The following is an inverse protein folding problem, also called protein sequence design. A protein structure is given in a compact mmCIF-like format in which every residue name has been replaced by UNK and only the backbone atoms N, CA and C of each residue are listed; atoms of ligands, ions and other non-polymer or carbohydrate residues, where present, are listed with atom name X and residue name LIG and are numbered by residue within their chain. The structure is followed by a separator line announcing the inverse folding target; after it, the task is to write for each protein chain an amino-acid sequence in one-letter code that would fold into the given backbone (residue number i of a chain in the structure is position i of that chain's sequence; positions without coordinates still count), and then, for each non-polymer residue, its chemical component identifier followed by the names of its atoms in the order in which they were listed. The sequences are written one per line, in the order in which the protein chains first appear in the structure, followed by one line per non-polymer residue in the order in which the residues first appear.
data_IF_406605961346
#
_entry.id   IF_406605961346
#
_cell.length_a   1.000
_cell.length_b   1.000
_cell.length_c   1.000
_cell.angle_alpha   90.00
_cell.angle_beta   90.00
_cell.angle_gamma   90.00
#
_symmetry.space_group_name_H-M   'P 1'
#
loop_
_entity.id
_entity.type
_entity.pdbx_description
1 polymer ?
#
# COMPACT_ATOMS: atom_id res chain seq x y z
N UNK A 1 2.76 -20.81 32.85
CA UNK A 1 1.88 -19.53 33.24
C UNK A 1 1.40 -18.43 32.02
N UNK A 2 -0.09 -19.06 31.83
CA UNK A 2 -0.96 -18.77 30.88
C UNK A 2 -0.63 -16.60 30.60
N UNK A 3 0.27 -16.28 30.11
CA UNK A 3 0.00 -14.91 29.36
C UNK A 3 -1.21 -14.59 29.33
N UNK A 4 -1.45 -13.55 29.86
CA UNK A 4 -2.98 -13.01 29.86
C UNK A 4 -3.75 -12.54 28.52
N UNK A 5 -4.48 -13.00 27.75
CA UNK A 5 -5.23 -12.87 26.73
C UNK A 5 -5.46 -11.02 26.66
N UNK A 6 -5.67 -10.63 27.19
CA UNK A 6 -5.77 -8.98 26.97
C UNK A 6 -4.70 -8.24 26.36
N UNK A 7 -3.13 -8.92 26.95
CA UNK A 7 -1.99 -8.12 26.81
C UNK A 7 -1.43 -8.68 24.99
N UNK A 8 -2.13 -9.74 25.01
CA UNK A 8 -1.52 -10.25 23.51
C UNK A 8 -2.33 -9.25 22.21
N UNK A 9 -4.02 -9.25 22.39
CA UNK A 9 -4.53 -8.22 21.68
C UNK A 9 -4.51 -7.08 21.22
N UNK A 10 -3.61 -5.97 22.87
CA UNK A 10 -4.18 -4.38 22.90
C UNK A 10 -2.24 -4.46 21.74
N UNK A 11 -1.53 -5.42 21.57
CA UNK A 11 0.09 -5.61 21.17
C UNK A 11 -0.41 -5.72 19.94
N UNK A 12 -1.49 -6.52 19.16
CA UNK A 12 -1.69 -6.61 17.65
C UNK A 12 -2.71 -5.59 17.52
N UNK A 13 -3.41 -4.61 18.08
CA UNK A 13 -4.00 -3.48 18.05
C UNK A 13 -3.28 -2.41 17.85
N UNK A 14 -2.25 -2.34 18.72
CA UNK A 14 -1.25 -1.51 18.53
C UNK A 14 -0.42 -1.33 17.09
N UNK A 15 -0.21 -2.77 16.92
CA UNK A 15 0.18 -2.86 15.78
C UNK A 15 0.04 -2.41 14.36
N UNK A 16 -1.21 -2.80 14.49
CA UNK A 16 -2.22 -2.82 13.25
C UNK A 16 -2.58 -1.36 13.12
N UNK A 17 -2.59 -0.20 14.01
CA UNK A 17 -2.77 0.83 14.11
C UNK A 17 -1.58 1.90 13.62
N UNK A 18 -0.63 1.11 13.84
CA UNK A 18 0.62 2.01 13.72
C UNK A 18 0.97 1.89 12.40
N UNK A 19 0.91 0.48 11.49
CA UNK A 19 0.90 0.34 9.93
C UNK A 19 0.34 0.92 9.45
N UNK A 20 -1.28 1.07 9.81
CA UNK A 20 -2.41 1.93 8.83
C UNK A 20 -2.12 3.32 9.08
N UNK A 21 -1.59 3.96 10.13
CA UNK A 21 -0.85 5.28 9.73
C UNK A 21 -0.15 5.23 9.19
N UNK A 22 0.95 4.34 8.87
CA UNK A 22 2.06 4.06 7.72
C UNK A 22 1.07 4.21 6.41
N UNK A 23 0.76 3.37 6.01
CA UNK A 23 0.60 2.64 4.68
C UNK A 23 -0.74 3.71 3.96
N UNK A 24 -1.57 4.38 4.92
CA UNK A 24 -2.40 5.14 4.20
C UNK A 24 -2.12 6.69 3.58
N UNK A 25 -1.51 7.49 4.27
CA UNK A 25 -0.88 8.22 3.53
C UNK A 25 0.13 8.36 2.50
N UNK A 26 0.75 7.22 2.55
CA UNK A 26 1.81 6.75 1.51
C UNK A 26 1.02 6.08 0.30
N UNK A 27 -0.50 5.70 0.77
CA UNK A 27 -0.87 5.50 -0.89
C UNK A 27 -1.84 6.65 -1.07
N UNK A 28 -2.29 7.47 -0.45
CA UNK A 28 -2.89 9.10 -1.14
C UNK A 28 -2.09 9.31 -1.88
N UNK A 29 -0.50 9.29 -1.40
CA UNK A 29 0.52 9.83 -2.40
C UNK A 29 0.79 9.36 -3.43
N UNK A 30 0.47 7.79 -3.23
CA UNK A 30 1.20 7.16 -4.56
C UNK A 30 -0.10 7.57 -5.57
N UNK A 31 -1.58 7.56 -5.05
CA UNK A 31 -2.35 7.55 -5.84
C UNK A 31 -2.14 9.28 -6.32
N UNK A 32 -1.92 10.32 -6.33
CA UNK A 32 -1.72 11.49 -6.44
C UNK A 32 -0.50 11.43 -7.60
N UNK A 33 0.45 10.38 -7.28
CA UNK A 33 1.85 10.44 -8.06
C UNK A 33 1.39 10.18 -9.36
N UNK A 34 0.95 9.02 -9.17
CA UNK A 34 0.28 7.78 -10.55
C UNK A 34 -0.95 8.42 -10.88
N UNK A 35 -1.84 8.98 -10.76
CA UNK A 35 -3.37 8.99 -11.18
C UNK A 35 -3.38 10.56 -10.78
N UNK A 36 -3.06 11.25 -10.23
CA UNK A 36 -3.01 12.87 -10.42
C UNK A 36 -3.54 13.54 -11.52
N UNK A 37 -3.25 13.05 -12.70
CA UNK A 37 -3.24 14.14 -13.56
C UNK A 37 -4.34 14.01 -14.01
N UNK A 38 -5.28 12.74 -13.42
CA UNK A 38 -6.76 12.38 -13.80
C UNK A 38 -7.81 13.04 -12.79
N UNK A 39 -7.15 13.91 -11.64
CA UNK A 39 -7.49 14.60 -11.17
C UNK A 39 -8.80 15.94 -11.03
N UNK A 40 -8.93 16.06 -12.22
CA UNK A 40 -9.74 17.32 -13.31
C UNK A 40 -10.91 16.58 -13.96
N UNK A 41 -10.84 15.44 -14.16
CA UNK A 41 -11.68 14.44 -14.06
C UNK A 41 -13.06 14.07 -13.84
N UNK A 42 -13.95 14.28 -14.25
CA UNK A 42 -14.98 13.52 -13.58
C UNK A 42 -14.88 12.22 -13.52
N UNK A 43 -15.64 11.43 -12.45
CA UNK A 43 -15.73 10.09 -12.19
C UNK A 43 -16.89 9.23 -12.97
N UNK A 44 -16.69 8.65 -13.80
CA UNK A 44 -17.92 7.90 -14.21
C UNK A 44 -19.27 7.43 -13.02
N UNK A 45 -18.55 7.03 -11.85
CA UNK A 45 -19.67 6.38 -10.88
C UNK A 45 -20.31 7.50 -10.12
N UNK A 46 -19.69 8.60 -10.08
CA UNK A 46 -19.86 10.23 -9.11
C UNK A 46 -19.67 11.65 -10.18
N UNK A 47 -20.68 11.90 -10.67
CA UNK A 47 -20.21 13.36 -10.93
C UNK A 47 -19.69 14.40 -10.28
N UNK A 48 -20.09 14.71 -9.29
CA UNK A 48 -19.76 15.33 -7.79
C UNK A 48 -18.75 15.51 -7.44
N UNK A 49 -18.01 14.23 -7.21
CA UNK A 49 -17.15 13.36 -6.43
C UNK A 49 -15.68 13.97 -6.38
N UNK A 50 -15.19 15.00 -5.68
CA UNK A 50 -13.38 15.23 -5.83
C UNK A 50 -12.59 13.88 -6.18
N UNK A 51 -11.76 13.94 -6.30
CA UNK A 51 -10.32 12.80 -7.04
C UNK A 51 -9.85 12.72 -5.35
N UNK A 52 -9.66 14.28 -4.59
CA UNK A 52 -8.91 14.15 -3.66
C UNK A 52 -10.17 12.94 -2.25
N UNK A 53 -11.20 13.83 -2.25
CA UNK A 53 -12.35 12.64 -1.17
C UNK A 53 -11.77 11.01 -1.63
N UNK A 54 -12.35 10.51 -2.60
CA UNK A 54 -12.14 9.31 -3.41
C UNK A 54 -10.79 9.17 -2.99
N UNK A 55 -9.39 9.60 -3.49
CA UNK A 55 -7.87 9.30 -2.89
C UNK A 55 -8.49 8.78 -1.67
N UNK A 56 -8.68 10.15 -0.72
CA UNK A 56 -8.60 9.88 0.69
C UNK A 56 -9.47 8.32 0.89
N UNK A 57 -10.52 8.15 1.00
CA UNK A 57 -11.01 7.09 1.36
C UNK A 57 -10.70 5.73 0.79
N UNK A 58 -10.36 5.61 -0.08
CA UNK A 58 -9.81 4.53 -0.77
C UNK A 58 -8.50 4.14 0.22
N UNK A 59 -7.29 5.11 0.37
CA UNK A 59 -6.40 5.37 0.96
C UNK A 59 -6.35 4.65 2.08
N UNK A 60 -7.24 5.27 3.11
CA UNK A 60 -7.77 4.66 4.58
C UNK A 60 -8.37 3.63 4.15
N UNK A 61 -9.20 3.01 3.58
CA UNK A 61 -10.00 1.68 3.64
C UNK A 61 -8.51 0.38 2.85
N UNK A 62 -7.47 0.89 2.15
CA UNK A 62 -6.25 0.31 1.64
C UNK A 62 -5.57 0.17 2.96
N UNK A 63 -5.21 1.23 3.44
CA UNK A 63 -4.43 0.88 4.76
C UNK A 63 -4.77 0.39 5.79
N UNK A 64 -6.19 0.04 6.06
CA UNK A 64 -6.99 -0.70 7.23
C UNK A 64 -6.79 -2.00 6.73
N UNK A 65 -7.02 -2.49 5.27
CA UNK A 65 -6.82 -3.70 5.05
C UNK A 65 -5.77 -4.42 4.79
N UNK A 66 -4.93 -3.86 4.71
CA UNK A 66 -3.12 -4.44 4.17
C UNK A 66 -2.73 -4.00 5.39
N UNK A 67 -3.14 -3.33 6.58
CA UNK A 67 -2.33 -3.38 7.84
C UNK A 67 -3.31 -4.56 8.57
N UNK A 68 -4.41 -4.84 8.56
CA UNK A 68 -5.08 -6.54 8.86
C UNK A 68 -4.28 -7.68 8.89
N UNK A 69 -4.16 -7.58 7.05
CA UNK A 69 -3.15 -9.13 6.50
C UNK A 69 -1.47 -8.77 6.53
N UNK A 70 -0.70 -8.02 6.83
CA UNK A 70 0.66 -7.84 7.17
C UNK A 70 0.65 -8.23 8.58
N UNK A 71 -0.17 -7.78 9.64
CA UNK A 71 -0.37 -8.40 10.78
C UNK A 71 -0.70 -9.75 10.49
N UNK A 72 -1.75 -10.50 9.96
CA UNK A 72 -1.69 -11.72 10.35
C UNK A 72 -0.33 -12.64 9.27
N UNK A 73 0.41 -11.82 8.56
CA UNK A 73 1.82 -12.46 8.61
C UNK A 73 3.00 -12.33 9.45
N UNK A 74 2.57 -11.70 10.61
CA UNK A 74 3.72 -12.16 11.95
C UNK A 74 3.71 -13.94 12.20
N UNK A 75 3.09 -14.57 11.84
CA UNK A 75 3.67 -16.11 11.97
C UNK A 75 4.51 -16.49 11.10
N UNK A 76 4.98 -15.74 9.89
CA UNK A 76 6.11 -15.64 8.98
C UNK A 76 7.70 -15.69 9.49
N UNK A 77 7.89 -16.71 10.00
CA UNK A 77 9.26 -16.43 10.80
C UNK A 77 10.93 -16.35 9.82
N UNK A 78 10.42 -16.67 8.41
CA UNK A 78 11.44 -15.49 7.45
C UNK A 78 11.29 -14.30 6.91
N UNK A 79 11.62 -13.38 7.65
CA UNK A 79 11.70 -11.83 7.68
C UNK A 79 11.32 -11.71 6.30
N UNK A 80 12.74 -11.93 5.73
CA UNK A 80 13.07 -11.74 4.09
C UNK A 80 11.62 -11.78 3.45
N UNK A 81 11.06 -13.31 3.50
CA UNK A 81 9.98 -13.68 2.69
C UNK A 81 8.95 -13.11 3.20
N UNK A 82 8.87 -12.63 4.40
CA UNK A 82 7.87 -12.24 4.94
C UNK A 82 7.34 -10.01 4.11
N UNK A 83 8.72 -10.02 4.32
CA UNK A 83 8.84 -8.71 3.59
C UNK A 83 8.50 -8.69 2.17
N UNK A 84 8.90 -9.37 1.54
CA UNK A 84 8.73 -9.88 -0.02
C UNK A 84 7.46 -9.86 0.12
N UNK A 85 6.77 -10.80 0.39
CA UNK A 85 5.17 -10.93 0.30
C UNK A 85 4.35 -9.98 0.63
N UNK A 86 4.55 -8.84 1.51
CA UNK A 86 3.90 -7.81 1.88
C UNK A 86 4.55 -6.65 0.77
N UNK A 87 5.65 -6.91 0.49
CA UNK A 87 5.70 -5.78 -0.86
C UNK A 87 5.15 -5.73 -2.39
N UNK A 88 4.73 -7.37 -2.34
CA UNK A 88 4.00 -8.02 -3.51
C UNK A 88 2.76 -7.57 -3.60
N UNK A 89 2.14 -7.55 -2.22
CA UNK A 89 1.03 -7.86 -2.05
C UNK A 89 0.92 -6.14 -2.26
N UNK A 90 1.24 -5.15 -1.32
CA UNK A 90 1.20 -3.53 -1.82
C UNK A 90 1.44 -3.82 -2.90
N UNK A 91 2.15 -4.09 -3.99
CA UNK A 91 2.14 -3.43 -4.97
C UNK A 91 0.80 -4.15 -6.01
N UNK A 92 0.34 -5.08 -5.68
CA UNK A 92 -0.57 -5.49 -6.49
C UNK A 92 -2.14 -4.59 -5.98
N UNK A 93 -2.06 -4.55 -5.05
CA UNK A 93 -3.26 -3.77 -4.30
C UNK A 93 -3.35 -2.08 -5.06
N UNK A 94 -1.81 -1.49 -5.23
CA UNK A 94 -1.89 -0.75 -5.57
C UNK A 94 -2.09 -0.06 -7.49
N UNK A 95 -1.74 -1.12 -7.96
CA UNK A 95 -1.97 -1.45 -9.21
C UNK A 95 -3.29 -1.71 -9.47
N UNK A 96 -4.39 -2.71 -8.93
CA UNK A 96 -5.47 -2.89 -8.96
C UNK A 96 -6.24 -1.76 -8.45
N UNK A 97 -6.14 -0.42 -7.40
CA UNK A 97 -6.82 0.34 -7.18
C UNK A 97 -6.34 1.79 -8.55
N UNK A 98 -5.34 1.91 -9.14
CA UNK A 98 -4.39 2.84 -10.22
C UNK A 98 -5.42 2.31 -11.18
N UNK A 99 -5.39 0.66 -11.85
CA UNK A 99 -6.98 0.99 -12.58
C UNK A 99 -8.20 1.00 -12.54
N UNK A 100 -8.65 1.00 -11.37
CA UNK A 100 -10.12 1.26 -11.00
C UNK A 100 -10.12 2.53 -11.20
N UNK A 101 -8.91 3.75 -10.73
CA UNK A 101 -9.06 5.01 -10.45
C UNK A 101 -9.25 4.90 -12.26
N UNK A 102 -8.17 5.25 -13.00
CA UNK A 102 -7.49 5.25 -14.56
C UNK A 102 -9.13 4.86 -15.40
N UNK A 103 -9.50 3.89 -15.06
CA UNK A 103 -11.20 3.42 -15.57
C UNK A 103 -12.11 4.07 -15.11
N UNK A 104 -12.43 4.97 -14.18
CA UNK A 104 -13.70 5.38 -13.80
C UNK A 104 -13.65 6.91 -14.44
N UNK A 105 -12.09 7.66 -14.08
CA UNK A 105 -12.13 9.01 -14.18
C UNK A 105 -11.42 9.02 -15.65
N UNK A 106 -10.91 7.94 -16.64
CA UNK A 106 -11.04 8.50 -18.04
C UNK A 106 -11.48 6.82 -19.24
N UNK A 107 -11.40 5.80 -19.03
CA UNK A 107 -11.42 4.84 -19.44
C UNK A 107 -12.92 4.72 -19.83
N UNK A 108 -14.32 4.94 -18.84
CA UNK A 108 -15.36 4.90 -19.02
C UNK A 108 -16.21 5.75 -20.10
N UNK A 109 -15.22 6.83 -20.11
CA UNK A 109 -15.30 8.50 -20.82
C UNK A 109 -15.32 8.42 -22.17
N UNK A 110 -14.06 7.30 -23.05
CA UNK A 110 -13.44 7.14 -24.15
C UNK A 110 -13.37 5.80 -24.42
N UNK A 111 -12.91 5.07 -25.74
CA UNK A 111 -13.05 4.47 -26.04
C UNK A 111 -11.68 3.36 -26.05
N UNK A 112 -11.14 2.49 -24.80
CA UNK A 112 -9.88 2.29 -24.90
C UNK A 112 -10.67 0.75 -24.66
N UNK A 113 -9.69 -0.20 -25.11
CA UNK A 113 -9.47 -1.44 -24.64
C UNK A 113 -8.22 -1.88 -23.63
N UNK A 114 -8.81 -3.12 -23.05
CA UNK A 114 -8.43 -3.34 -21.96
C UNK A 114 -6.67 -4.01 -21.74
N UNK A 115 -6.41 -4.02 -23.17
CA UNK A 115 -4.82 -3.92 -23.56
C UNK A 115 -4.14 -2.40 -22.95
N UNK A 116 -5.10 -1.63 -23.69
CA UNK A 116 -4.43 -0.57 -23.42
C UNK A 116 -4.34 0.24 -22.31
N UNK A 117 -6.14 -0.26 -21.32
CA UNK A 117 -6.49 0.08 -19.92
C UNK A 117 -4.60 0.03 -19.10
N UNK A 118 -4.46 -1.46 -19.34
CA UNK A 118 -3.22 -1.58 -18.85
C UNK A 118 -1.87 -1.28 -18.75
N UNK A 119 -2.10 -0.87 -19.99
CA UNK A 119 -0.41 -0.68 -20.84
C UNK A 119 -0.92 0.84 -19.68
N UNK A 120 -1.37 1.57 -20.23
CA UNK A 120 -1.44 3.29 -19.48
C UNK A 120 -1.41 2.88 -17.96
N UNK A 121 -2.26 2.54 -17.21
CA UNK A 121 -2.32 2.10 -16.26
C UNK A 121 -0.83 1.68 -15.49
N UNK A 122 -0.01 0.99 -16.20
CA UNK A 122 1.21 0.42 -15.60
C UNK A 122 2.25 1.73 -15.90
N UNK A 123 2.28 2.09 -17.51
CA UNK A 123 3.19 3.51 -17.54
C UNK A 123 3.35 4.50 -16.80
N UNK A 124 2.13 4.91 -16.30
CA UNK A 124 2.23 6.20 -15.11
C UNK A 124 1.97 5.59 -13.91
N UNK A 125 1.52 4.39 -13.42
CA UNK A 125 2.11 3.50 -12.23
C UNK A 125 3.71 2.94 -11.80
N UNK A 126 4.07 2.38 -12.36
CA UNK A 126 5.58 1.63 -12.49
C UNK A 126 6.78 2.47 -11.41
N UNK A 127 6.93 3.76 -11.58
CA UNK A 127 7.82 4.80 -10.79
C UNK A 127 6.97 4.66 -9.54
N UNK A 128 6.26 5.53 -10.08
CA UNK A 128 5.48 5.98 -8.17
C UNK A 128 5.58 4.68 -7.43
N UNK A 129 4.86 3.42 -7.70
CA UNK A 129 4.24 2.47 -7.10
C UNK A 129 5.91 1.59 -6.45
N UNK A 130 6.79 1.04 -7.75
CA UNK A 130 7.71 0.89 -6.82
C UNK A 130 8.20 2.09 -5.66
N UNK A 131 8.56 2.89 -6.61
CA UNK A 131 9.30 3.91 -5.39
C UNK A 131 8.79 3.79 -3.51
N UNK A 132 7.14 4.42 -3.82
CA UNK A 132 6.37 4.48 -2.69
C UNK A 132 6.96 3.30 -1.97
N UNK A 133 6.37 2.16 -2.95
CA UNK A 133 6.53 0.29 -1.94
C UNK A 133 7.37 0.24 -1.40
N UNK A 134 8.75 0.27 -1.87
CA UNK A 134 10.19 0.49 -1.03
C UNK A 134 10.35 1.40 0.12
N UNK A 135 9.76 2.59 0.02
CA UNK A 135 10.08 3.36 1.07
C UNK A 135 8.76 2.64 1.72
N UNK A 136 7.33 2.95 2.17
CA UNK A 136 6.52 1.96 2.42
C UNK A 136 6.95 0.85 3.91
N UNK A 137 7.33 -0.34 3.09
CA UNK A 137 7.60 -1.18 3.38
C UNK A 137 9.55 -1.26 4.22
N UNK A 138 10.79 0.10 3.99
CA UNK A 138 11.50 0.10 4.85
C UNK A 138 10.61 1.01 5.87
N UNK A 139 9.79 1.34 5.93
CA UNK A 139 9.47 2.66 7.36
C UNK A 139 8.59 1.36 8.25
N UNK A 140 8.08 0.20 8.08
CA UNK A 140 6.94 -0.64 8.47
C UNK A 140 8.43 -1.66 8.74
N UNK A 141 9.37 -1.70 8.36
CA UNK A 141 10.12 -2.84 8.97
C UNK A 141 11.59 -2.03 9.67
N UNK A 142 11.64 -0.91 9.86
CA UNK A 142 13.22 -0.31 9.88
C UNK A 142 13.63 -0.58 11.10
N UNK A 143 13.01 -0.73 12.01
CA UNK A 143 13.82 -1.72 13.80
C UNK A 143 14.20 -2.96 13.58
N UNK A 144 13.64 -4.24 12.54
CA UNK A 144 13.94 -5.20 11.92
C UNK A 144 15.17 -5.00 11.25
N UNK A 145 15.17 -4.79 10.12
CA UNK A 145 15.82 -4.48 9.24
C UNK A 145 17.56 -3.74 10.13
N UNK A 146 17.29 -2.74 10.77
CA UNK A 146 18.42 -1.92 11.55
C UNK A 146 19.03 -2.73 12.14
N UNK A 147 18.43 -4.07 12.89
CA UNK A 147 18.81 -4.89 14.07
C UNK A 147 19.30 -5.64 13.20
N UNK A 148 19.15 -6.18 11.92
CA UNK A 148 20.17 -7.34 11.41
C UNK A 148 21.35 -6.64 10.57
N UNK A 149 21.43 -5.39 10.16
CA UNK A 149 22.42 -4.56 10.10
C UNK A 149 23.76 -4.90 11.19
N UNK A 150 23.04 -4.26 12.79
CA UNK A 150 24.16 -4.59 13.65
C UNK A 150 24.41 -5.13 14.22
N UNK A 151 23.68 -7.19 13.58
CA UNK A 151 24.08 -8.44 14.11
C UNK A 151 25.15 -8.51 13.16
N UNK A 152 25.25 -8.21 11.93
CA UNK A 152 25.60 -8.81 11.15
C UNK A 152 27.02 -7.94 10.74
N UNK A 153 27.30 -6.44 11.32
CA UNK A 153 28.81 -6.01 11.42
C UNK A 153 29.40 -6.70 12.67
N UNK A 154 28.68 -7.02 13.82
CA UNK A 154 29.43 -7.59 14.95
C UNK A 154 29.87 -9.18 15.01
N UNK A 155 29.78 -9.69 13.54
CA UNK A 155 29.87 -10.82 13.43
C UNK A 155 31.48 -11.15 12.52
N UNK A 156 31.17 -10.13 12.01
CA UNK A 156 32.57 -10.21 10.79
C UNK A 156 33.60 -8.93 11.54
N UNK A 157 34.19 -8.75 12.73
CA UNK A 157 34.95 -8.41 13.77
C UNK A 157 34.85 -8.95 14.75
#
# INVERSE_FOLDING_TARGET
MKKSKPHQFYSFLKKWLINTIFISPLTFLQFYWSMGTFSDRMSSGCLECLFAEDALFMSVITGIFLSVIFCLFSFIKRILIKIGIEFILLIFVWLFWNYSIFVDRESSWSTYDFNAEIQYTISLSFFPVLFLGCLCISLLHYQEIKARFVSYKNKHH
#
